data_IF_394867685173
#
_entry.id   IF_394867685173
#
_cell.length_a   1.000
_cell.length_b   1.000
_cell.length_c   1.000
_cell.angle_alpha   90.00
_cell.angle_beta   90.00
_cell.angle_gamma   90.00
#
_symmetry.space_group_name_H-M   'P 1'
#
loop_
_entity.id
_entity.type
_entity.pdbx_description
1 polymer ?
#
# COMPACT_ATOMS: atom_id res chain seq x y z
N UNK A 1 14.55 -57.71 4.80
CA UNK A 1 15.85 -58.25 4.85
C UNK A 1 16.62 -58.73 3.84
N UNK A 2 17.71 -58.70 3.72
CA UNK A 2 18.98 -58.94 2.49
C UNK A 2 18.71 -59.06 1.31
N UNK A 3 19.03 -58.17 0.00
CA UNK A 3 20.71 -58.31 -0.18
C UNK A 3 21.13 -59.23 -1.14
N UNK A 4 21.35 -58.50 -2.90
CA UNK A 4 22.00 -59.21 -4.07
C UNK A 4 22.05 -57.87 -4.84
N UNK A 5 22.48 -56.92 -5.30
CA UNK A 5 24.30 -57.17 -5.18
C UNK A 5 24.21 -58.48 -6.61
N UNK A 6 24.61 -57.56 -7.77
CA UNK A 6 26.02 -57.80 -9.26
C UNK A 6 26.28 -56.53 -9.84
N UNK A 7 26.85 -55.86 -10.13
CA UNK A 7 28.37 -55.94 -10.69
C UNK A 7 27.90 -56.12 -12.71
N UNK A 8 28.90 -55.24 -12.91
CA UNK A 8 29.74 -54.14 -13.26
C UNK A 8 30.31 -54.05 -15.01
N UNK A 9 30.88 -53.20 -14.75
CA UNK A 9 31.68 -53.14 -17.17
C UNK A 9 30.76 -51.91 -17.41
N UNK A 10 31.44 -50.88 -17.99
CA UNK A 10 32.72 -50.26 -18.14
C UNK A 10 33.14 -49.72 -19.24
N UNK A 11 33.93 -48.30 -18.94
CA UNK A 11 34.54 -47.58 -20.36
C UNK A 11 33.72 -46.31 -21.04
N UNK A 12 33.91 -45.44 -21.29
CA UNK A 12 35.43 -44.74 -21.78
C UNK A 12 35.14 -43.60 -22.28
N UNK A 13 36.35 -43.06 -21.94
CA UNK A 13 36.21 -41.32 -22.34
C UNK A 13 36.01 -40.70 -23.52
N UNK A 14 35.39 -40.15 -24.15
CA UNK A 14 36.20 -38.69 -25.55
C UNK A 14 35.47 -37.76 -25.35
N UNK A 15 36.42 -36.82 -24.95
CA UNK A 15 36.05 -34.75 -25.26
C UNK A 15 35.65 -34.35 -27.24
N UNK A 16 34.57 -33.85 -26.88
CA UNK A 16 35.13 -32.89 -27.83
C UNK A 16 33.82 -31.46 -27.45
N UNK A 17 34.86 -30.45 -27.51
CA UNK A 17 34.34 -29.40 -27.47
C UNK A 17 33.95 -28.89 -29.18
N UNK A 18 32.85 -28.18 -29.40
CA UNK A 18 32.21 -27.38 -30.41
C UNK A 18 31.42 -26.16 -30.25
N UNK A 19 31.57 -24.82 -29.89
CA UNK A 19 30.90 -23.71 -29.26
C UNK A 19 29.58 -23.67 -30.50
N UNK A 20 28.60 -23.25 -29.43
CA UNK A 20 27.58 -22.89 -29.91
C UNK A 20 26.86 -22.50 -28.26
N UNK A 21 27.32 -20.18 -28.68
CA UNK A 21 26.88 -19.57 -27.90
C UNK A 21 25.28 -20.02 -27.09
N UNK A 22 24.90 -19.93 -25.91
CA UNK A 22 23.74 -19.75 -25.25
C UNK A 22 23.88 -17.97 -25.63
N UNK A 23 22.76 -18.57 -26.58
CA UNK A 23 21.88 -16.94 -26.52
C UNK A 23 20.64 -16.73 -25.50
N UNK A 24 21.42 -15.77 -24.62
CA UNK A 24 20.99 -15.37 -23.34
C UNK A 24 20.08 -14.42 -23.90
N UNK A 25 18.54 -15.21 -23.98
CA UNK A 25 17.44 -14.62 -24.34
C UNK A 25 17.18 -14.12 -23.08
N UNK A 26 17.63 -12.24 -22.92
CA UNK A 26 17.48 -11.71 -21.21
C UNK A 26 16.03 -11.60 -21.65
N UNK A 27 14.82 -11.99 -21.99
CA UNK A 27 13.30 -11.96 -21.63
C UNK A 27 13.38 -11.20 -20.24
N UNK A 28 13.92 -9.70 -20.28
CA UNK A 28 13.23 -9.02 -19.26
C UNK A 28 12.17 -8.44 -19.53
N UNK A 29 10.98 -9.94 -19.04
CA UNK A 29 9.76 -9.11 -19.06
C UNK A 29 9.25 -8.40 -17.72
N UNK A 30 10.10 -7.12 -17.36
CA UNK A 30 9.09 -6.60 -16.65
C UNK A 30 7.73 -6.61 -16.41
N UNK A 31 7.34 -7.38 -15.63
CA UNK A 31 5.17 -7.46 -15.79
C UNK A 31 4.73 -6.49 -16.65
N UNK A 32 3.69 -6.25 -17.12
CA UNK A 32 3.04 -4.79 -17.96
C UNK A 32 1.78 -4.77 -16.32
N UNK A 33 2.02 -3.54 -15.84
CA UNK A 33 1.33 -3.01 -14.80
C UNK A 33 0.36 -3.77 -14.82
N UNK A 34 -1.17 -4.00 -14.06
CA UNK A 34 -2.59 -4.58 -14.63
C UNK A 34 -2.97 -3.21 -14.27
N UNK A 35 -3.04 -1.78 -14.38
CA UNK A 35 -3.17 -0.76 -14.35
C UNK A 35 -2.78 0.46 -14.44
N UNK A 36 -2.91 1.43 -15.24
CA UNK A 36 -1.62 2.18 -14.82
C UNK A 36 -2.30 3.46 -13.88
N UNK A 37 -1.29 3.76 -12.75
CA UNK A 37 -1.52 4.32 -11.65
C UNK A 37 -1.86 6.12 -12.09
N UNK A 38 -1.69 6.18 -13.04
CA UNK A 38 -2.02 7.89 -13.21
C UNK A 38 -3.92 8.22 -13.66
N UNK A 39 -4.17 6.70 -14.26
CA UNK A 39 -5.71 6.79 -14.28
C UNK A 39 -6.50 6.15 -12.99
N UNK A 40 -5.94 6.31 -12.10
CA UNK A 40 -6.51 6.22 -10.49
C UNK A 40 -7.42 7.42 -9.89
N UNK A 41 -8.50 6.59 -9.91
CA UNK A 41 -9.46 8.19 -9.19
C UNK A 41 -9.50 8.12 -8.04
N UNK A 42 -9.45 9.97 -7.79
CA UNK A 42 -9.58 10.86 -5.99
C UNK A 42 -11.02 10.41 -5.62
N UNK A 43 -10.83 9.49 -4.41
CA UNK A 43 -11.89 9.50 -3.42
C UNK A 43 -12.28 10.36 -2.20
N UNK A 44 -13.01 11.43 -2.44
CA UNK A 44 -13.66 12.40 -1.46
C UNK A 44 -14.42 12.33 -1.00
N UNK A 45 -15.38 11.50 -0.41
CA UNK A 45 -16.65 10.94 0.15
C UNK A 45 -16.56 11.00 1.61
N UNK A 46 -14.98 11.12 2.28
CA UNK A 46 -15.04 11.28 3.57
C UNK A 46 -15.46 11.92 4.44
N UNK A 47 -15.53 13.19 3.44
CA UNK A 47 -16.14 14.88 4.25
C UNK A 47 -15.58 15.36 5.12
N UNK A 48 -15.77 16.38 5.68
CA UNK A 48 -14.74 16.99 7.07
C UNK A 48 -15.01 16.07 8.43
N UNK A 49 -13.96 16.12 9.01
CA UNK A 49 -13.55 15.31 10.05
C UNK A 49 -13.72 16.52 11.18
N UNK A 50 -14.28 16.65 12.17
CA UNK A 50 -14.42 17.03 13.29
C UNK A 50 -13.93 16.30 14.66
N UNK A 51 -12.69 16.31 15.29
CA UNK A 51 -12.55 15.62 16.49
C UNK A 51 -11.49 16.34 17.57
N UNK A 52 -11.39 15.62 18.61
CA UNK A 52 -10.93 16.16 19.87
C UNK A 52 -9.50 15.47 19.85
N UNK A 53 -8.26 16.09 19.83
CA UNK A 53 -6.75 15.10 19.87
C UNK A 53 -6.73 15.06 21.55
N UNK A 54 -5.57 14.72 21.75
CA UNK A 54 -5.34 14.19 22.87
C UNK A 54 -4.42 15.24 23.54
N UNK A 55 -4.95 15.01 25.08
CA UNK A 55 -4.86 16.18 25.66
C UNK A 55 -5.51 17.60 25.57
N UNK A 56 -6.25 17.89 24.12
CA UNK A 56 -6.62 19.13 24.15
C UNK A 56 -8.20 19.15 24.38
N UNK A 57 -8.63 19.94 25.76
CA UNK A 57 -9.63 20.02 26.43
C UNK A 57 -10.32 21.30 25.61
N UNK A 58 -11.24 21.09 25.22
CA UNK A 58 -12.12 22.17 24.17
C UNK A 58 -11.64 22.94 23.04
N UNK A 59 -10.48 21.79 22.40
CA UNK A 59 -10.01 22.28 21.23
C UNK A 59 -10.46 20.61 19.97
N UNK A 60 -10.62 21.51 19.00
CA UNK A 60 -10.90 20.39 17.72
C UNK A 60 -10.05 20.57 16.79
N UNK A 61 -9.43 19.21 16.22
CA UNK A 61 -9.03 19.01 14.68
C UNK A 61 -9.83 19.48 14.10
N UNK A 62 -9.76 20.19 12.62
CA UNK A 62 -11.10 19.97 11.27
C UNK A 62 -10.47 19.22 10.52
N UNK A 63 -10.05 18.42 9.70
CA UNK A 63 -9.58 17.87 8.66
C UNK A 63 -10.34 17.33 7.58
N UNK A 64 -9.98 17.52 6.21
CA UNK A 64 -10.73 17.05 4.90
C UNK A 64 -9.84 16.11 4.37
N UNK A 65 -9.50 15.03 3.66
CA UNK A 65 -8.95 14.68 2.88
C UNK A 65 -9.59 13.18 1.72
N UNK A 66 -8.75 13.58 0.94
CA UNK A 66 -9.16 12.62 -0.52
C UNK A 66 -7.94 11.44 -0.69
N UNK A 67 -8.63 10.85 -1.25
CA UNK A 67 -7.75 9.51 -1.54
C UNK A 67 -7.36 9.15 -2.81
N UNK A 68 -6.25 8.86 -3.26
CA UNK A 68 -5.70 8.34 -4.91
C UNK A 68 -5.84 6.87 -4.90
N UNK A 69 -6.98 6.33 -5.33
CA UNK A 69 -7.34 4.89 -4.76
C UNK A 69 -7.19 4.32 -6.59
N UNK A 70 -6.32 2.81 -6.16
CA UNK A 70 -5.94 1.97 -7.16
C UNK A 70 -5.99 0.66 -6.64
N UNK A 71 -6.62 -0.57 -7.90
CA UNK A 71 -7.08 -0.25 -9.59
C UNK A 71 -8.05 0.64 -9.56
N UNK A 72 -8.73 1.62 -10.39
CA UNK A 72 -9.59 3.10 -10.74
C UNK A 72 -10.77 2.37 -10.32
N UNK A 73 -11.25 1.36 -10.41
CA UNK A 73 -12.94 1.16 -10.96
C UNK A 73 -13.09 -0.05 -9.58
N UNK A 74 -12.38 -0.89 -9.44
CA UNK A 74 -12.39 -2.19 -7.78
C UNK A 74 -12.05 -1.10 -6.48
N UNK A 75 -11.01 -0.28 -6.77
CA UNK A 75 -10.31 0.28 -5.51
C UNK A 75 -11.52 1.12 -5.09
N UNK A 76 -12.07 1.78 -5.96
CA UNK A 76 -13.29 3.27 -6.01
C UNK A 76 -14.30 2.33 -5.53
N UNK A 77 -14.92 1.30 -6.56
CA UNK A 77 -15.58 0.65 -5.28
C UNK A 77 -15.65 0.03 -4.03
N UNK A 78 -14.26 -0.45 -3.76
CA UNK A 78 -14.10 -1.11 -2.42
C UNK A 78 -14.16 0.38 -1.17
N UNK A 79 -13.46 1.28 -1.68
CA UNK A 79 -13.50 2.61 -0.77
C UNK A 79 -14.87 3.11 -0.26
N UNK A 80 -15.07 3.00 -1.44
CA UNK A 80 -16.85 3.54 -1.29
C UNK A 80 -17.93 2.67 -0.41
N UNK A 81 -17.77 1.36 -0.49
CA UNK A 81 -18.26 0.29 0.46
C UNK A 81 -17.86 0.37 1.79
N UNK A 82 -16.67 0.69 2.18
CA UNK A 82 -15.86 0.42 3.46
C UNK A 82 -15.99 2.15 4.23
N UNK A 83 -16.74 2.95 3.69
CA UNK A 83 -16.91 4.63 3.81
C UNK A 83 -16.69 4.44 5.53
N UNK A 84 -17.54 3.77 6.22
CA UNK A 84 -17.73 3.73 7.53
C UNK A 84 -16.31 3.30 8.05
N UNK A 85 -15.40 2.31 8.06
CA UNK A 85 -14.90 1.93 8.49
C UNK A 85 -13.89 2.91 8.26
N UNK A 86 -13.24 3.10 7.11
CA UNK A 86 -12.65 4.47 6.88
C UNK A 86 -12.53 5.33 7.91
N UNK A 87 -13.80 6.20 8.17
CA UNK A 87 -14.31 6.85 8.69
C UNK A 87 -13.92 6.87 10.58
N UNK A 88 -14.49 5.80 10.68
CA UNK A 88 -13.84 5.03 12.02
C UNK A 88 -12.14 5.05 12.78
N UNK A 89 -11.72 4.57 11.67
CA UNK A 89 -10.20 4.24 11.55
C UNK A 89 -9.65 5.88 11.39
N UNK A 90 -10.22 6.90 10.84
CA UNK A 90 -9.45 8.25 10.25
C UNK A 90 -9.87 8.99 11.76
N UNK A 91 -10.94 8.99 12.41
CA UNK A 91 -11.19 9.30 13.40
C UNK A 91 -10.35 9.14 14.45
N UNK A 92 -10.24 7.65 14.78
CA UNK A 92 -9.67 7.12 16.34
C UNK A 92 -8.30 7.28 15.67
N UNK A 93 -7.65 7.71 14.31
CA UNK A 93 -6.42 7.71 14.52
C UNK A 93 -5.86 9.50 14.63
N UNK A 94 -6.74 10.53 13.96
CA UNK A 94 -7.13 12.08 14.75
C UNK A 94 -6.71 12.42 16.08
N UNK A 95 -7.97 11.61 16.54
CA UNK A 95 -7.98 11.50 18.26
C UNK A 95 -6.90 11.37 19.01
N UNK A 96 -6.10 10.06 18.48
CA UNK A 96 -5.10 9.65 19.37
C UNK A 96 -3.81 10.81 18.93
N UNK A 97 -3.76 11.70 18.40
CA UNK A 97 -2.59 12.74 17.89
C UNK A 97 -3.02 13.87 19.16
N UNK A 98 -1.33 13.95 19.28
CA UNK A 98 -1.07 14.45 20.58
C UNK A 98 -1.35 16.42 20.49
N UNK A 99 -1.46 17.64 21.28
CA UNK A 99 -1.37 18.65 20.52
C UNK A 99 -0.13 18.96 19.90
N UNK A 100 1.26 18.91 20.77
CA UNK A 100 2.34 19.20 20.21
C UNK A 100 2.74 18.52 18.93
N UNK A 101 2.31 17.04 18.26
CA UNK A 101 1.87 16.44 17.12
C UNK A 101 1.34 17.20 15.73
N UNK A 102 0.21 18.02 16.78
CA UNK A 102 -0.94 18.92 15.18
C UNK A 102 -0.03 20.29 15.32
N UNK A 103 1.01 20.69 16.15
CA UNK A 103 1.62 22.20 16.22
C UNK A 103 2.72 22.22 16.14
N UNK A 104 3.34 20.87 14.95
CA UNK A 104 4.61 20.27 14.54
C UNK A 104 4.46 21.30 12.77
N UNK A 105 5.67 21.74 12.11
CA UNK A 105 5.51 22.51 11.07
C UNK A 105 5.30 21.49 9.43
N UNK A 106 5.87 20.18 9.99
CA UNK A 106 5.23 19.17 9.22
C UNK A 106 3.97 18.05 9.37
N UNK A 107 3.23 19.10 10.81
CA UNK A 107 2.07 17.89 10.90
C UNK A 107 1.61 17.55 9.61
N UNK A 108 0.90 17.94 9.09
CA UNK A 108 0.21 17.43 7.75
C UNK A 108 0.79 16.27 6.68
N UNK A 109 1.91 16.93 6.38
CA UNK A 109 2.71 15.07 5.69
C UNK A 109 2.74 13.98 6.82
N UNK A 110 3.14 14.43 8.03
CA UNK A 110 3.02 13.19 9.14
C UNK A 110 1.82 12.10 9.37
N UNK A 111 -0.19 13.45 9.18
CA UNK A 111 -0.49 12.71 9.20
C UNK A 111 -0.98 11.98 7.54
N UNK A 112 -0.76 12.60 6.55
CA UNK A 112 -1.13 11.93 5.00
C UNK A 112 -0.19 11.00 5.06
N UNK A 113 0.95 10.90 5.71
CA UNK A 113 1.51 9.08 5.83
C UNK A 113 0.42 8.45 6.51
N UNK A 114 0.53 8.73 8.27
CA UNK A 114 -0.10 8.18 8.83
C UNK A 114 -1.73 7.45 8.50
N UNK A 115 -2.12 8.46 7.77
CA UNK A 115 -3.59 8.12 7.15
C UNK A 115 -3.28 6.99 6.01
N UNK A 116 -2.14 7.21 4.76
CA UNK A 116 -2.07 6.30 3.94
C UNK A 116 -1.70 4.66 4.49
N UNK A 117 -1.04 4.71 5.50
CA UNK A 117 -0.60 3.65 6.16
C UNK A 117 -1.89 2.81 6.72
N UNK A 118 -2.81 3.68 7.42
CA UNK A 118 -3.90 3.09 8.09
C UNK A 118 -4.84 2.73 7.24
N UNK A 119 -5.44 3.52 5.61
CA UNK A 119 -5.88 2.81 5.05
C UNK A 119 -5.23 1.66 4.69
N UNK A 120 -4.56 1.56 3.92
CA UNK A 120 -3.77 0.33 3.05
C UNK A 120 -3.67 -0.94 4.43
N UNK A 121 -3.56 -0.45 5.52
CA UNK A 121 -3.66 -1.80 6.39
C UNK A 121 -4.94 -2.27 6.93
N UNK A 122 -5.16 -1.30 7.23
CA UNK A 122 -6.92 -1.69 8.09
C UNK A 122 -8.03 -1.69 7.23
N UNK A 123 -8.13 -0.46 6.28
CA UNK A 123 -9.52 -0.50 5.49
C UNK A 123 -9.15 -1.46 4.63
N UNK A 124 -8.30 -0.87 3.20
CA UNK A 124 -8.51 -1.48 2.15
C UNK A 124 -7.92 -2.96 2.52
N UNK A 125 -8.25 -4.39 1.30
CA UNK A 125 -7.81 -5.43 1.50
C UNK A 125 -7.70 -6.03 -0.05
N UNK A 126 -8.10 -5.58 -1.20
CA UNK A 126 -8.01 -5.80 -2.27
C UNK A 126 -7.40 -4.85 -3.21
N UNK A 127 -7.35 -3.30 -3.10
CA UNK A 127 -7.02 -2.21 -3.10
C UNK A 127 -5.91 -1.78 -2.61
N UNK A 128 -5.56 -0.37 -2.91
CA UNK A 128 -4.41 0.33 -2.74
C UNK A 128 -4.83 1.86 -2.62
N UNK A 129 -4.55 2.70 -1.21
CA UNK A 129 -4.34 4.47 -1.78
C UNK A 129 -3.04 4.30 -1.66
N UNK A 130 -3.11 4.56 -3.26
CA UNK A 130 -1.40 4.98 -3.75
C UNK A 130 -0.97 6.53 -3.12
N UNK A 131 -2.00 7.90 -3.18
CA UNK A 131 -1.60 9.23 -2.37
C UNK A 131 -2.72 9.67 -1.52
N UNK A 132 -2.70 10.10 -0.33
CA UNK A 132 -3.70 11.23 0.73
C UNK A 132 -3.51 12.80 0.13
N UNK A 133 -4.06 13.11 -0.06
CA UNK A 133 -4.43 14.88 0.22
C UNK A 133 -5.49 15.42 0.96
N UNK A 134 -4.34 16.09 2.05
CA UNK A 134 -5.19 16.77 2.82
C UNK A 134 -5.30 18.37 2.49
N UNK A 135 -6.74 18.49 2.45
CA UNK A 135 -7.44 19.60 1.36
C UNK A 135 -7.86 20.70 2.42
N UNK A 136 -8.33 19.98 3.33
CA UNK A 136 -8.54 21.31 4.94
C UNK A 136 -7.44 20.64 6.49
N UNK A 137 -6.96 21.63 6.70
CA UNK A 137 -6.67 21.32 8.22
C UNK A 137 -6.45 22.43 9.58
N UNK A 138 -7.36 22.27 10.18
CA UNK A 138 -7.41 23.96 11.26
C UNK A 138 -7.44 23.07 12.38
N UNK A 139 -6.91 23.74 13.80
CA UNK A 139 -6.95 23.21 14.86
C UNK A 139 -7.65 24.78 15.72
N UNK A 140 -8.45 24.63 16.04
CA UNK A 140 -9.94 25.19 16.70
C UNK A 140 -9.67 25.26 18.00
#
# INVERSE_FOLDING_TARGET
MLRRLTLWFLSAALLTLVGGMPSVLLSSCAPTPAYIEDDCHVYEDLGLLRVNPAGALERHLRIQAAFKVCPPEQGLAEITRKRIELKHHAISLLSAQTVEQLQHPLRAEHLREKLLITVNEHVLKKSRVTDVFITEMEME
#
